data_IF_287556103377
#
_entry.id   IF_287556103377
#
_cell.length_a   1.000
_cell.length_b   1.000
_cell.length_c   1.000
_cell.angle_alpha   90.00
_cell.angle_beta   90.00
_cell.angle_gamma   90.00
#
_symmetry.space_group_name_H-M   'P 1'
#
loop_
_entity.id
_entity.type
_entity.pdbx_description
1 polymer ?
#
# COMPACT_ATOMS: atom_id res chain seq x y z
N UNK A 1 67.54 -23.12 30.44
CA UNK A 1 66.95 -21.85 30.26
C UNK A 1 66.04 -21.56 31.18
N UNK A 2 65.78 -20.56 32.12
CA UNK A 2 65.15 -20.25 32.41
C UNK A 2 63.70 -19.77 32.23
N UNK A 3 62.32 -20.01 32.72
CA UNK A 3 61.91 -19.35 33.70
C UNK A 3 60.65 -20.31 34.44
N UNK A 4 60.70 -20.08 35.49
CA UNK A 4 59.63 -19.45 36.95
C UNK A 4 58.65 -19.02 36.06
N UNK A 5 57.25 -19.51 37.05
CA UNK A 5 57.11 -19.96 38.32
C UNK A 5 55.37 -19.39 38.87
N UNK A 6 54.50 -20.73 39.52
CA UNK A 6 53.53 -20.51 40.11
C UNK A 6 52.52 -19.39 39.47
N UNK A 7 51.09 -19.18 40.17
CA UNK A 7 50.59 -20.15 41.12
C UNK A 7 48.71 -20.12 40.55
N UNK A 8 48.30 -21.00 40.69
CA UNK A 8 46.58 -21.48 41.34
C UNK A 8 46.05 -19.94 41.49
N UNK A 9 44.32 -20.24 40.90
CA UNK A 9 43.23 -20.76 42.42
C UNK A 9 42.50 -21.04 41.71
N UNK A 10 41.70 -22.42 42.83
CA UNK A 10 40.53 -23.60 42.17
C UNK A 10 39.42 -23.03 42.77
N UNK A 11 38.18 -22.54 42.16
CA UNK A 11 36.83 -22.98 42.66
C UNK A 11 36.09 -22.30 41.70
N UNK A 12 34.79 -22.83 41.80
CA UNK A 12 33.68 -23.04 41.00
C UNK A 12 33.26 -23.55 39.81
N UNK A 13 33.02 -24.72 39.92
CA UNK A 13 31.85 -25.42 40.16
C UNK A 13 30.58 -24.76 39.94
N UNK A 14 29.38 -25.47 38.43
CA UNK A 14 28.43 -25.35 39.07
C UNK A 14 27.63 -24.36 38.65
N UNK A 15 27.14 -23.23 37.63
CA UNK A 15 25.69 -22.84 37.06
C UNK A 15 25.14 -22.90 36.33
N UNK A 16 25.40 -24.03 35.37
CA UNK A 16 25.07 -24.62 34.34
C UNK A 16 23.69 -25.27 34.14
N UNK A 17 22.68 -25.10 35.56
CA UNK A 17 21.86 -25.58 35.75
C UNK A 17 20.21 -25.06 36.19
N UNK A 18 20.94 -23.92 36.14
CA UNK A 18 19.14 -22.83 36.53
C UNK A 18 18.65 -22.00 35.65
N UNK A 19 19.50 -21.81 34.22
CA UNK A 19 19.27 -21.27 33.00
C UNK A 19 18.18 -21.73 32.28
N UNK A 20 17.66 -23.21 31.85
CA UNK A 20 16.93 -24.17 31.05
C UNK A 20 15.61 -23.76 31.41
N UNK A 21 15.11 -23.74 32.62
CA UNK A 21 13.45 -23.77 32.80
C UNK A 21 12.93 -22.26 33.16
N UNK A 22 13.47 -21.41 33.21
CA UNK A 22 12.92 -19.72 33.33
C UNK A 22 13.13 -19.03 31.92
N UNK A 23 13.77 -18.99 31.38
CA UNK A 23 13.93 -18.53 30.43
C UNK A 23 12.99 -18.44 29.09
N UNK A 24 12.35 -19.56 29.00
CA UNK A 24 11.19 -20.31 27.60
C UNK A 24 10.20 -19.13 27.98
N UNK A 25 9.65 -18.66 29.43
CA UNK A 25 8.35 -17.95 29.49
C UNK A 25 8.28 -16.49 29.77
N UNK A 26 9.21 -16.32 29.80
CA UNK A 26 9.64 -14.72 29.18
C UNK A 26 9.92 -13.80 27.92
N UNK A 27 9.81 -15.16 26.77
CA UNK A 27 10.51 -14.89 25.24
C UNK A 27 8.88 -15.41 24.24
N UNK A 28 8.36 -15.76 24.96
CA UNK A 28 6.73 -16.03 24.34
C UNK A 28 5.39 -14.85 24.62
N UNK A 29 5.80 -13.69 25.55
CA UNK A 29 5.27 -12.80 25.71
C UNK A 29 5.13 -11.33 25.25
N UNK A 30 7.04 -11.83 24.44
CA UNK A 30 7.29 -10.28 23.28
C UNK A 30 6.52 -10.61 22.17
N UNK A 31 5.64 -11.90 21.81
CA UNK A 31 5.47 -12.46 20.57
C UNK A 31 3.72 -12.42 20.35
N UNK A 32 2.83 -11.76 21.02
CA UNK A 32 1.65 -11.84 21.56
C UNK A 32 0.70 -10.68 21.68
N UNK A 33 0.78 -9.69 21.04
CA UNK A 33 0.17 -8.57 20.83
C UNK A 33 0.86 -7.24 19.44
N UNK A 34 0.69 -7.81 18.23
CA UNK A 34 0.85 -6.39 17.63
C UNK A 34 0.86 -6.83 16.14
N UNK A 35 -0.17 -7.20 15.81
CA UNK A 35 -0.91 -7.43 14.43
C UNK A 35 -2.24 -7.30 14.37
N UNK A 36 -2.55 -5.82 14.13
CA UNK A 36 -4.11 -5.35 13.80
C UNK A 36 -3.82 -3.90 14.46
N UNK A 37 -3.61 -2.90 14.44
CA UNK A 37 -3.34 -1.54 14.07
C UNK A 37 -2.73 -0.58 13.09
N UNK A 38 -2.18 -1.28 12.10
CA UNK A 38 -1.21 -0.67 11.13
C UNK A 38 -1.89 -0.04 9.82
N UNK A 39 -3.48 -0.34 9.90
CA UNK A 39 -4.00 0.27 8.92
C UNK A 39 -4.41 1.66 8.75
N UNK A 40 -4.85 1.93 10.28
CA UNK A 40 -4.85 3.99 10.15
C UNK A 40 -3.68 4.53 10.83
N UNK A 41 -2.48 4.00 10.98
CA UNK A 41 -1.26 4.64 11.56
C UNK A 41 -0.62 4.97 10.06
N UNK A 42 -0.89 4.45 8.94
CA UNK A 42 -0.34 4.78 7.55
C UNK A 42 -0.96 6.16 7.03
N UNK A 43 -1.92 6.86 7.41
CA UNK A 43 -2.24 8.59 6.77
C UNK A 43 -2.00 9.90 7.68
N UNK A 44 -2.69 9.36 9.24
CA UNK A 44 -3.35 9.83 9.77
C UNK A 44 -2.02 11.23 10.20
N UNK A 45 -0.40 10.56 10.04
CA UNK A 45 0.79 11.46 10.39
C UNK A 45 1.32 12.03 8.94
N UNK A 46 0.87 11.85 7.84
CA UNK A 46 1.36 12.21 6.54
C UNK A 46 0.66 13.58 6.27
N UNK A 47 1.86 14.62 6.12
CA UNK A 47 1.42 16.30 5.94
C UNK A 47 0.19 15.88 4.61
N UNK A 48 -0.56 17.19 4.47
CA UNK A 48 -0.99 17.17 3.31
C UNK A 48 -0.47 17.91 2.11
N UNK A 49 0.47 18.28 2.60
CA UNK A 49 1.94 18.50 2.04
C UNK A 49 2.76 17.90 1.36
N UNK A 50 2.78 17.07 0.43
CA UNK A 50 3.64 15.80 0.19
C UNK A 50 3.79 14.28 -0.04
N UNK A 51 3.50 13.84 -1.14
CA UNK A 51 4.14 12.36 -1.38
C UNK A 51 4.22 11.20 0.36
N UNK A 52 3.49 10.09 0.04
CA UNK A 52 3.93 9.39 0.81
C UNK A 52 5.18 8.96 1.10
N UNK A 53 5.44 9.01 2.63
CA UNK A 53 6.98 8.54 2.75
C UNK A 53 7.21 7.20 2.65
N UNK A 54 8.02 6.77 1.27
CA UNK A 54 8.51 5.22 0.91
C UNK A 54 8.71 5.26 0.04
N UNK A 55 9.72 6.23 -1.26
CA UNK A 55 9.67 6.21 -2.58
C UNK A 55 8.30 6.40 -3.69
N UNK A 56 8.74 7.33 -3.13
CA UNK A 56 8.69 8.70 -4.43
C UNK A 56 10.14 8.54 -5.09
N UNK A 57 10.53 7.52 -5.36
CA UNK A 57 11.78 7.81 -6.93
C UNK A 57 10.74 9.06 -7.76
N UNK A 58 11.10 9.84 -8.15
CA UNK A 58 10.96 11.10 -9.12
C UNK A 58 10.68 10.24 -10.54
N UNK A 59 9.83 9.05 -10.66
CA UNK A 59 9.52 8.74 -12.33
C UNK A 59 9.11 9.90 -12.71
N UNK A 60 9.62 10.54 -13.42
CA UNK A 60 8.73 11.19 -14.40
C UNK A 60 8.10 10.83 -14.45
N UNK A 61 6.48 11.49 -14.68
CA UNK A 61 5.30 11.02 -14.45
C UNK A 61 5.58 11.14 -16.20
N UNK A 62 5.32 9.73 -16.76
CA UNK A 62 5.09 9.52 -17.90
C UNK A 62 3.68 10.13 -18.24
N UNK A 63 3.23 11.47 -18.34
CA UNK A 63 2.46 12.14 -19.69
C UNK A 63 3.21 11.58 -20.65
N UNK A 64 2.96 10.47 -21.18
CA UNK A 64 3.21 10.08 -22.57
C UNK A 64 2.44 9.78 -23.15
N UNK A 65 2.25 10.76 -24.43
CA UNK A 65 1.02 11.17 -25.22
C UNK A 65 -0.27 10.18 -25.60
N UNK A 66 0.42 8.42 -24.97
CA UNK A 66 -0.21 7.44 -25.49
C UNK A 66 -1.49 7.19 -24.40
N UNK A 67 -1.08 7.59 -23.31
CA UNK A 67 -2.27 7.39 -22.47
C UNK A 67 -3.22 8.78 -22.05
N UNK A 68 -2.99 9.98 -22.39
CA UNK A 68 -3.86 10.74 -22.30
C UNK A 68 -5.00 10.71 -23.78
N UNK A 69 -4.65 10.46 -25.08
CA UNK A 69 -5.43 9.90 -26.16
C UNK A 69 -6.70 8.88 -25.55
N UNK A 70 -6.42 7.71 -24.99
CA UNK A 70 -7.18 6.94 -24.83
C UNK A 70 -8.51 7.30 -23.48
N UNK A 71 -7.60 7.96 -22.74
CA UNK A 71 -8.49 9.02 -21.95
C UNK A 71 -9.37 9.84 -22.71
N UNK A 72 -8.92 10.24 -23.72
CA UNK A 72 -10.32 11.49 -23.99
C UNK A 72 -10.92 11.08 -24.69
N UNK A 73 -10.94 9.79 -25.27
CA UNK A 73 -12.18 8.35 -26.13
C UNK A 73 -12.35 8.21 -24.86
N UNK A 74 -12.34 7.95 -23.59
CA UNK A 74 -13.34 7.64 -22.50
C UNK A 74 -14.23 8.49 -21.70
N UNK A 75 -13.50 9.53 -21.60
CA UNK A 75 -14.36 10.96 -21.51
C UNK A 75 -15.60 11.07 -22.84
N UNK A 76 -15.30 10.70 -23.96
CA UNK A 76 -16.39 10.94 -25.07
C UNK A 76 -17.79 9.85 -24.57
N UNK A 77 -17.29 8.83 -24.33
CA UNK A 77 -18.42 7.73 -23.85
C UNK A 77 -18.77 7.86 -22.34
N UNK A 78 -18.18 8.85 -21.29
CA UNK A 78 -18.74 9.05 -20.41
C UNK A 78 -19.90 10.10 -20.35
N UNK A 79 -19.52 10.61 -21.76
CA UNK A 79 -20.84 12.23 -21.89
C UNK A 79 -21.73 11.31 -22.20
N UNK A 80 -21.51 10.73 -23.41
CA UNK A 80 -22.77 9.77 -23.87
C UNK A 80 -23.66 8.95 -22.82
N UNK A 81 -22.92 8.93 -21.49
CA UNK A 81 -23.19 7.72 -20.65
C UNK A 81 -23.07 5.98 -20.79
N UNK A 82 -22.10 6.00 -22.16
CA UNK A 82 -21.62 4.16 -21.89
C UNK A 82 -20.68 4.32 -20.99
N UNK A 83 -21.04 4.02 -19.81
CA UNK A 83 -19.86 3.82 -18.85
C UNK A 83 -19.28 2.45 -19.30
N UNK A 84 -19.91 1.72 -20.09
CA UNK A 84 -18.99 -0.08 -20.02
C UNK A 84 -17.90 0.19 -21.22
N UNK A 85 -17.91 1.33 -22.13
CA UNK A 85 -17.33 1.83 -22.95
C UNK A 85 -16.28 2.55 -22.48
N UNK A 86 -16.55 3.47 -21.52
CA UNK A 86 -15.37 4.27 -20.91
C UNK A 86 -14.83 3.86 -20.00
N UNK A 87 -15.47 2.50 -19.07
CA UNK A 87 -14.50 1.66 -18.41
C UNK A 87 -13.28 0.83 -19.49
N UNK A 88 -13.67 0.42 -20.24
CA UNK A 88 -12.60 -0.18 -21.11
C UNK A 88 -11.60 0.67 -21.64
N UNK A 89 -11.54 2.16 -21.91
CA UNK A 89 -10.69 2.90 -22.39
C UNK A 89 -10.10 3.38 -20.94
N UNK A 90 -10.50 3.87 -20.05
CA UNK A 90 -10.26 4.06 -18.91
C UNK A 90 -9.22 3.24 -18.04
N UNK A 91 -9.67 1.60 -18.33
CA UNK A 91 -8.66 0.66 -18.18
C UNK A 91 -7.05 0.81 -18.94
N UNK A 92 -7.57 0.59 -20.70
CA UNK A 92 -6.07 0.95 -21.31
C UNK A 92 -5.38 2.17 -21.02
N UNK A 93 -5.90 3.32 -20.45
CA UNK A 93 -5.18 4.79 -20.20
C UNK A 93 -4.46 4.25 -18.96
N UNK A 94 -5.45 3.69 -17.85
CA UNK A 94 -4.38 3.50 -16.94
C UNK A 94 -3.63 2.67 -16.75
N UNK A 95 -3.45 1.33 -17.87
CA UNK A 95 -2.77 0.43 -17.87
C UNK A 95 -1.30 1.28 -18.38
N UNK A 96 -1.21 2.19 -19.15
CA UNK A 96 -0.13 3.35 -19.48
C UNK A 96 0.22 4.23 -18.44
N UNK A 97 -0.73 4.10 -16.88
CA UNK A 97 -0.13 4.81 -16.71
C UNK A 97 -0.92 6.00 -16.62
N UNK A 98 -1.66 6.57 -16.98
CA UNK A 98 -2.39 7.92 -16.76
C UNK A 98 -3.46 8.11 -15.55
N UNK A 99 -2.52 8.60 -14.42
CA UNK A 99 -3.13 8.74 -13.02
C UNK A 99 -4.89 8.89 -13.31
N UNK A 100 -5.49 9.43 -14.15
CA UNK A 100 -6.20 10.44 -13.92
C UNK A 100 -7.38 9.05 -14.44
N UNK A 101 -6.95 8.44 -15.52
CA UNK A 101 -7.91 7.41 -15.94
C UNK A 101 -8.18 6.28 -14.94
N UNK A 102 -6.88 6.15 -13.55
CA UNK A 102 -6.82 5.58 -11.66
C UNK A 102 -8.26 6.60 -11.57
N UNK A 103 -8.12 7.34 -11.53
CA UNK A 103 -8.92 8.29 -10.97
C UNK A 103 -10.45 8.26 -11.39
N UNK A 104 -10.69 8.05 -12.48
CA UNK A 104 -12.17 7.69 -13.02
C UNK A 104 -12.76 6.68 -13.13
N UNK A 105 -11.59 5.63 -13.05
CA UNK A 105 -11.85 3.92 -12.54
C UNK A 105 -12.61 4.04 -11.32
N UNK A 106 -11.86 4.53 -10.44
CA UNK A 106 -11.89 4.60 -8.56
C UNK A 106 -13.62 5.30 -8.79
N UNK A 107 -14.10 6.59 -9.47
CA UNK A 107 -15.28 7.11 -9.39
C UNK A 107 -16.17 6.40 -10.07
N UNK A 108 -15.64 5.99 -10.96
CA UNK A 108 -17.05 4.86 -11.59
C UNK A 108 -17.18 3.33 -10.84
N UNK A 109 -16.44 2.94 -10.23
CA UNK A 109 -16.75 1.73 -8.84
C UNK A 109 -17.21 2.27 -8.02
N UNK A 110 -16.71 3.88 -7.20
CA UNK A 110 -17.28 4.37 -6.44
C UNK A 110 -19.17 4.33 -6.06
N UNK A 111 -19.57 5.21 -7.55
CA UNK A 111 -20.86 5.45 -8.03
C UNK A 111 -21.59 4.21 -8.14
N UNK A 112 -21.23 2.96 -9.07
CA UNK A 112 -21.49 2.03 -9.20
C UNK A 112 -21.74 2.19 -11.25
N UNK A 113 -21.04 3.10 -11.47
CA UNK A 113 -21.28 3.36 -13.09
C UNK A 113 -20.41 2.82 -13.97
N UNK A 114 -21.38 2.16 -14.96
CA UNK A 114 -21.09 0.84 -16.02
C UNK A 114 -20.23 -0.18 -15.36
N UNK A 115 -20.40 -0.16 -14.13
CA UNK A 115 -19.83 -1.89 -13.48
C UNK A 115 -20.82 -1.87 -11.79
N UNK A 116 -20.45 -2.91 -11.08
CA UNK A 116 -21.61 -3.09 -9.46
C UNK A 116 -20.25 -2.04 -9.30
N UNK A 117 -21.15 -1.29 -8.12
CA UNK A 117 -20.37 -0.35 -7.01
C UNK A 117 -19.56 -1.04 -5.92
N UNK A 118 -18.30 -1.51 -6.33
CA UNK A 118 -17.25 -1.54 -5.10
C UNK A 118 -16.17 -0.75 -4.44
N UNK A 119 -16.46 -0.46 -2.93
CA UNK A 119 -15.63 0.42 -2.22
C UNK A 119 -14.38 0.04 -2.49
N UNK A 120 -14.05 -1.45 -3.09
CA UNK A 120 -12.58 -1.89 -2.44
C UNK A 120 -11.92 -1.96 -3.94
N UNK A 121 -12.45 -1.66 -5.19
CA UNK A 121 -11.85 -1.54 -6.44
C UNK A 121 -11.60 -0.17 -6.68
N UNK A 122 -12.57 0.85 -6.06
CA UNK A 122 -12.61 2.47 -5.96
C UNK A 122 -11.39 2.89 -5.10
N UNK A 123 -11.25 2.46 -3.93
CA UNK A 123 -9.86 2.60 -3.19
C UNK A 123 -8.90 2.13 -3.59
N UNK A 124 -8.69 0.79 -3.93
CA UNK A 124 -7.57 0.51 -5.43
C UNK A 124 -7.02 1.84 -6.56
N UNK A 125 -8.03 2.17 -6.87
CA UNK A 125 -7.85 2.47 -8.11
C UNK A 125 -7.31 4.59 -7.79
N UNK A 126 -7.92 4.51 -6.68
CA UNK A 126 -7.99 5.87 -6.14
C UNK A 126 -5.89 5.99 -5.35
N UNK A 127 -5.72 4.72 -4.88
CA UNK A 127 -4.39 4.44 -4.40
C UNK A 127 -3.34 4.55 -5.34
N UNK A 128 -3.56 4.07 -7.08
CA UNK A 128 -2.83 3.93 -7.66
C UNK A 128 -2.72 5.32 -8.26
N UNK A 129 -3.92 6.26 -8.18
CA UNK A 129 -3.82 7.31 -8.85
C UNK A 129 -3.48 8.62 -8.15
N UNK A 130 -2.93 8.44 -6.91
CA UNK A 130 -2.14 9.47 -5.99
C UNK A 130 -0.63 9.05 -5.83
N UNK A 131 -0.54 7.53 -6.29
CA UNK A 131 1.11 6.95 -6.44
C UNK A 131 1.33 7.68 -7.96
N UNK A 132 0.42 7.98 -8.80
CA UNK A 132 0.59 8.57 -10.25
C UNK A 132 0.36 10.18 -9.77
N UNK A 133 0.17 10.96 -9.19
CA UNK A 133 1.05 12.28 -8.91
C UNK A 133 -0.46 12.84 -9.21
N UNK A 134 -1.75 12.12 -9.09
CA UNK A 134 -2.92 12.91 -8.96
C UNK A 134 -4.27 13.14 -7.11
N UNK A 135 -3.46 14.35 -7.17
CA UNK A 135 -3.68 14.52 -5.50
C UNK A 135 -5.01 14.33 -4.99
N UNK A 136 -6.36 14.72 -5.71
CA UNK A 136 -7.55 14.52 -5.99
C UNK A 136 -7.75 13.35 -5.19
N UNK A 137 -6.93 11.93 -5.34
CA UNK A 137 -7.12 10.56 -5.36
C UNK A 137 -6.87 10.81 -4.03
N UNK A 138 -5.87 10.99 -3.31
CA UNK A 138 -5.71 11.10 -2.15
C UNK A 138 -7.07 11.19 -1.23
N UNK A 139 -8.12 12.40 -1.36
CA UNK A 139 -8.73 13.11 -0.72
C UNK A 139 -10.16 12.08 -0.90
N UNK A 140 -10.03 11.66 -1.52
CA UNK A 140 -11.28 10.70 -2.19
C UNK A 140 -11.19 9.15 -1.60
N UNK A 141 -10.16 9.19 -1.45
CA UNK A 141 -9.61 7.48 -1.22
C UNK A 141 -10.44 7.98 0.50
N UNK A 142 -9.91 8.82 1.21
CA UNK A 142 -10.10 8.93 2.72
C UNK A 142 -11.56 8.70 2.84
N UNK A 143 -12.05 10.13 1.97
CA UNK A 143 -13.67 9.78 2.43
C UNK A 143 -14.54 8.50 1.82
N UNK A 144 -13.17 7.68 1.11
CA UNK A 144 -14.20 5.78 0.90
C UNK A 144 -14.06 5.19 2.13
N UNK A 145 -12.52 5.74 2.88
CA UNK A 145 -12.24 4.77 4.25
C UNK A 145 -13.08 5.12 5.28
N UNK A 146 -14.12 6.07 5.48
CA UNK A 146 -14.83 6.19 6.38
C UNK A 146 -16.33 5.13 5.99
N UNK A 147 -16.07 4.51 4.68
CA UNK A 147 -17.56 3.39 4.56
C UNK A 147 -17.12 1.98 4.42
N UNK A 148 -15.82 1.80 4.81
CA UNK A 148 -15.15 0.16 4.60
C UNK A 148 -14.62 0.28 5.70
N UNK A 149 -14.53 -1.38 6.29
CA UNK A 149 -13.71 -1.86 6.55
C UNK A 149 -12.97 -2.16 6.85
N UNK A 150 -11.76 -2.53 7.71
CA UNK A 150 -10.68 -2.68 7.67
C UNK A 150 -10.10 -3.85 6.82
N UNK A 151 -10.84 -4.80 6.98
CA UNK A 151 -10.82 -6.13 6.11
C UNK A 151 -10.70 -5.31 4.46
N UNK A 152 -11.68 -4.73 3.86
CA UNK A 152 -11.88 -3.99 2.36
C UNK A 152 -10.88 -2.88 2.44
N UNK A 153 -10.02 -1.95 3.58
CA UNK A 153 -9.17 -1.45 3.12
C UNK A 153 -7.85 -2.22 2.67
N UNK A 154 -7.57 -3.13 3.74
CA UNK A 154 -6.34 -4.25 3.15
C UNK A 154 -6.19 -5.08 2.39
N UNK A 155 -7.63 -5.33 1.78
CA UNK A 155 -7.93 -6.24 0.48
C UNK A 155 -7.79 -4.72 -0.86
N UNK A 156 -8.24 -3.53 -0.99
CA UNK A 156 -7.50 -2.76 -1.31
C UNK A 156 -6.37 -2.53 -1.92
N UNK A 157 -5.47 -1.94 -0.77
CA UNK A 157 -4.32 -1.72 -1.00
C UNK A 157 -3.36 -3.33 -1.40
N UNK A 158 -3.33 -4.22 -0.97
CA UNK A 158 -3.15 -5.61 -1.73
C UNK A 158 -3.36 -5.62 -3.02
N UNK A 159 -4.70 -5.33 -3.71
CA UNK A 159 -4.84 -5.26 -4.86
C UNK A 159 -4.29 -3.94 -5.62
N UNK A 160 -3.94 -2.92 -4.86
CA UNK A 160 -3.22 -2.24 -5.43
C UNK A 160 -1.53 -2.23 -5.82
N UNK A 161 -0.95 -2.66 -4.88
CA UNK A 161 0.45 -3.44 -4.92
C UNK A 161 0.08 -4.40 -5.65
N UNK A 162 -0.68 -5.55 -6.05
CA UNK A 162 -0.62 -6.45 -7.17
C UNK A 162 -0.51 -6.07 -8.53
N UNK A 163 -0.92 -4.82 -8.73
CA UNK A 163 -1.70 -3.81 -9.80
C UNK A 163 -0.26 -3.71 -10.29
N UNK A 164 0.58 -2.76 -9.07
CA UNK A 164 1.60 -2.37 -9.92
C UNK A 164 2.92 -2.63 -10.11
N UNK A 165 2.68 -4.04 -9.74
CA UNK A 165 3.43 -5.31 -9.79
C UNK A 165 3.46 -5.83 -11.34
N UNK A 166 2.04 -5.86 -11.68
CA UNK A 166 2.16 -6.60 -12.97
C UNK A 166 2.21 -5.51 -14.07
N UNK A 167 2.24 -4.16 -14.11
CA UNK A 167 2.10 -3.42 -14.77
C UNK A 167 3.61 -2.33 -15.14
N UNK A 168 4.24 -2.90 -14.14
CA UNK A 168 5.42 -2.00 -14.15
C UNK A 168 4.93 -0.72 -13.55
N UNK A 169 4.68 -0.16 -12.93
CA UNK A 169 4.63 1.35 -12.38
C UNK A 169 5.22 2.17 -10.79
#
# INVERSE_FOLDING_TARGET
MNYSVKLANVNKLCLSCFYTVFGVLLLTLIWGSGIAHAGKVYYEKAPLTGSSPGVVKQYEVKKGPVGESQFKEAEKFRLEKDYRRAETYYTQSAELGYGMAHFRLGQMYATGRGSVRSLVEAHMHYNLASYLGVNEARTAMLVLEDQMTEDQVEQAMRRAVRYRERHNL
#
